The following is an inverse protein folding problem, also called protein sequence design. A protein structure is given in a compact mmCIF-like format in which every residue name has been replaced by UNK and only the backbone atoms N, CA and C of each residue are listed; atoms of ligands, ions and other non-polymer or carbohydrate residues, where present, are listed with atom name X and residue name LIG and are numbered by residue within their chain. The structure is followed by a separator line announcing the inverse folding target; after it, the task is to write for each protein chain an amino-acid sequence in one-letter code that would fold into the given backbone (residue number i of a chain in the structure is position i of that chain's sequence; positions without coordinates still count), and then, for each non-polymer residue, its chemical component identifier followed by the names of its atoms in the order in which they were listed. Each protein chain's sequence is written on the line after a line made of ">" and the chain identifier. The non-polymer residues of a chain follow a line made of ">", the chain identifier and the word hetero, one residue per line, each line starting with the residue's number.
data_IF_345466894620
#
_entry.id   IF_345466894620
#
_cell.length_a   1.000
_cell.length_b   1.000
_cell.length_c   1.000
_cell.angle_alpha   90.00
_cell.angle_beta   90.00
_cell.angle_gamma   90.00
#
_symmetry.space_group_name_H-M   'P 1'
#
loop_
_entity.id
_entity.type
_entity.pdbx_description
1 polymer ?
#
# COMPACT_ATOMS: atom_id res chain seq x y z
N UNK A 1 -5.32 74.95 -32.78
CA UNK A 1 -4.82 74.86 -31.83
C UNK A 1 -4.13 73.49 -31.02
N UNK A 2 -3.01 73.52 -30.82
CA UNK A 2 -1.89 72.48 -29.87
C UNK A 2 -2.76 71.47 -29.16
N UNK A 3 -1.43 69.97 -28.73
CA UNK A 3 -0.90 69.34 -29.37
C UNK A 3 -0.99 68.04 -28.78
N UNK A 4 -0.16 66.98 -29.05
CA UNK A 4 0.33 65.72 -27.95
C UNK A 4 0.19 64.89 -29.09
N UNK A 5 1.37 64.45 -29.64
CA UNK A 5 1.15 62.97 -30.35
C UNK A 5 2.19 62.24 -28.88
N UNK A 6 1.86 61.43 -28.57
CA UNK A 6 3.13 59.95 -28.41
C UNK A 6 2.71 58.58 -28.44
N UNK A 7 3.25 57.86 -29.38
CA UNK A 7 3.24 56.48 -29.69
C UNK A 7 3.89 56.23 -28.70
N UNK A 8 3.29 54.83 -28.06
CA UNK A 8 4.46 53.91 -27.29
C UNK A 8 4.92 52.38 -28.00
N UNK A 9 5.81 52.28 -28.58
CA UNK A 9 6.59 51.01 -28.50
C UNK A 9 5.91 49.60 -27.53
N UNK A 10 5.50 48.13 -27.40
CA UNK A 10 5.98 47.31 -26.99
C UNK A 10 7.58 46.99 -26.63
N UNK A 11 8.44 47.15 -25.19
CA UNK A 11 9.19 47.02 -25.00
C UNK A 11 9.10 45.60 -24.49
N UNK A 12 9.56 44.18 -25.58
CA UNK A 12 9.87 43.32 -24.86
C UNK A 12 11.17 43.23 -24.05
N UNK A 13 11.20 42.69 -23.00
CA UNK A 13 11.74 42.24 -21.92
C UNK A 13 13.05 40.88 -22.09
N UNK A 14 14.34 40.63 -21.96
CA UNK A 14 14.53 39.86 -22.25
C UNK A 14 14.23 38.82 -21.01
N UNK A 15 13.88 37.45 -20.70
CA UNK A 15 13.79 36.54 -19.59
C UNK A 15 15.51 36.02 -19.22
N UNK A 16 15.85 36.70 -18.07
CA UNK A 16 17.07 35.95 -17.46
C UNK A 16 16.18 34.36 -17.07
N UNK A 17 17.41 33.35 -16.66
CA UNK A 17 17.28 32.46 -15.73
C UNK A 17 17.46 32.43 -14.47
N UNK A 18 16.68 32.43 -13.55
CA UNK A 18 16.90 32.77 -12.08
C UNK A 18 17.76 31.68 -11.64
N UNK A 19 18.88 31.61 -11.36
CA UNK A 19 20.58 31.08 -10.81
C UNK A 19 19.82 29.52 -9.89
N UNK A 20 20.25 27.84 -9.97
CA UNK A 20 19.83 27.02 -9.34
C UNK A 20 20.59 27.51 -8.06
N UNK A 21 21.17 27.83 -7.31
CA UNK A 21 21.75 27.50 -5.76
C UNK A 21 21.31 26.83 -5.02
N UNK A 22 22.27 25.47 -5.18
CA UNK A 22 22.93 24.67 -4.47
C UNK A 22 22.17 24.72 -2.94
N UNK A 23 21.47 23.29 -2.43
CA UNK A 23 21.29 22.64 -1.65
C UNK A 23 22.69 21.98 -1.25
N UNK A 24 23.74 22.59 -0.92
CA UNK A 24 24.55 21.52 -0.26
C UNK A 24 24.45 20.35 0.23
N UNK A 25 25.46 19.07 -0.11
CA UNK A 25 25.17 17.77 -0.11
C UNK A 25 25.77 17.67 1.86
N UNK A 26 24.95 17.63 2.44
CA UNK A 26 25.41 16.80 4.00
C UNK A 26 25.87 15.25 3.66
N UNK A 27 27.92 15.48 4.35
CA UNK A 27 28.51 14.62 4.17
C UNK A 27 27.93 12.91 5.00
N UNK A 28 27.80 12.33 4.87
CA UNK A 28 27.48 10.89 5.14
C UNK A 28 28.21 10.34 4.87
N UNK A 29 29.73 10.64 5.74
CA UNK A 29 30.46 9.70 6.14
C UNK A 29 30.39 8.69 7.72
N UNK A 30 29.88 7.50 7.44
CA UNK A 30 30.41 6.97 8.45
C UNK A 30 30.13 5.04 8.23
N UNK A 31 31.31 4.95 8.33
CA UNK A 31 31.49 3.60 8.84
C UNK A 31 30.94 2.34 7.40
N UNK A 32 31.90 1.67 6.90
CA UNK A 32 31.65 0.78 5.85
C UNK A 32 31.20 -0.82 6.49
N UNK A 33 30.52 -0.38 7.38
CA UNK A 33 28.88 -2.25 8.17
C UNK A 33 28.22 -1.10 8.50
N UNK A 34 27.60 0.07 8.31
CA UNK A 34 26.90 1.08 9.40
C UNK A 34 25.67 1.57 7.98
N UNK A 35 25.18 0.15 7.17
CA UNK A 35 24.45 0.12 5.96
C UNK A 35 23.52 -0.59 5.65
N UNK A 36 22.26 -0.55 6.35
CA UNK A 36 21.18 -1.01 6.22
C UNK A 36 20.12 -0.47 7.02
N UNK A 37 19.08 0.22 6.81
CA UNK A 37 18.19 1.07 6.84
C UNK A 37 16.94 0.07 7.98
N UNK A 38 15.43 0.19 8.00
CA UNK A 38 15.29 -0.57 8.52
C UNK A 38 14.68 -1.69 7.32
N UNK A 39 14.65 -2.71 7.95
CA UNK A 39 14.31 -4.06 7.02
C UNK A 39 12.68 -3.85 6.72
N UNK A 40 11.75 -3.49 5.66
CA UNK A 40 10.48 -3.32 5.54
C UNK A 40 10.27 -4.65 4.83
N UNK A 41 8.90 -5.20 4.92
CA UNK A 41 8.00 -6.01 4.93
C UNK A 41 6.51 -5.93 4.87
N UNK A 42 6.17 -6.26 3.33
CA UNK A 42 4.84 -6.45 3.40
C UNK A 42 3.78 -7.55 3.36
N UNK A 43 2.90 -7.32 4.43
CA UNK A 43 1.65 -9.05 4.43
C UNK A 43 0.99 -8.58 3.31
N UNK A 44 0.72 -10.03 2.45
CA UNK A 44 -0.03 -9.93 1.94
C UNK A 44 -1.04 -11.19 2.09
N UNK A 45 -2.26 -11.09 1.63
CA UNK A 45 -3.03 -12.03 1.66
C UNK A 45 -4.93 -11.74 1.06
N UNK A 46 -5.38 -12.74 0.72
CA UNK A 46 -6.81 -12.69 0.43
C UNK A 46 -7.41 -11.49 1.63
N UNK A 47 -8.81 -11.13 1.18
CA UNK A 47 -9.91 -9.95 1.94
C UNK A 47 -10.44 -11.25 3.27
N UNK A 48 -10.28 -11.03 4.22
CA UNK A 48 -10.70 -11.69 5.52
C UNK A 48 -9.68 -13.02 5.90
N UNK A 49 -8.37 -13.07 5.25
CA UNK A 49 -7.52 -13.84 5.25
C UNK A 49 -7.00 -13.97 7.04
N UNK A 50 -7.05 -13.28 7.51
CA UNK A 50 -6.26 -12.53 9.11
C UNK A 50 -5.30 -12.12 9.22
N UNK A 51 -5.21 -10.98 8.14
CA UNK A 51 -3.76 -10.32 8.07
C UNK A 51 -4.16 -9.23 9.99
N UNK A 52 -5.01 -8.63 9.99
CA UNK A 52 -5.17 -7.91 10.78
C UNK A 52 -5.41 -8.71 12.51
N UNK A 53 -5.30 -10.05 12.18
CA UNK A 53 -4.98 -10.89 13.44
C UNK A 53 -3.34 -11.31 13.60
N UNK A 54 -2.84 -11.55 12.71
CA UNK A 54 -1.24 -11.80 12.52
C UNK A 54 -0.84 -10.71 12.50
N UNK A 55 -0.72 -9.66 12.23
CA UNK A 55 -0.43 -8.08 12.36
C UNK A 55 -0.64 -7.87 14.27
N UNK A 56 -1.54 -7.96 15.15
CA UNK A 56 -1.56 -8.20 15.96
C UNK A 56 -0.55 -8.98 16.79
N UNK A 57 -0.79 -10.02 16.53
CA UNK A 57 -0.13 -11.04 17.08
C UNK A 57 1.68 -10.67 16.77
N UNK A 58 2.33 -10.40 15.43
CA UNK A 58 3.36 -9.45 15.21
C UNK A 58 3.83 -8.58 16.22
N UNK A 59 2.71 -7.72 16.28
CA UNK A 59 3.15 -6.78 17.45
C UNK A 59 3.10 -6.67 19.18
N UNK A 60 2.62 -7.68 19.35
CA UNK A 60 2.68 -8.87 21.08
C UNK A 60 3.86 -9.77 20.86
N UNK A 61 4.06 -10.09 19.54
CA UNK A 61 5.75 -11.05 19.76
C UNK A 61 7.00 -9.43 19.40
N UNK A 62 6.89 -8.72 18.88
CA UNK A 62 7.50 -8.23 18.42
C UNK A 62 7.81 -6.25 19.01
N UNK A 63 8.00 -6.30 19.91
CA UNK A 63 7.37 -4.96 20.44
C UNK A 63 8.02 -3.68 20.06
N UNK A 64 9.59 -4.09 19.87
CA UNK A 64 10.28 -3.10 18.65
C UNK A 64 10.08 -2.91 17.52
N UNK A 65 9.44 -3.69 16.71
CA UNK A 65 8.88 -3.56 15.26
C UNK A 65 8.33 -2.21 15.20
N UNK A 66 8.02 -1.77 14.31
CA UNK A 66 6.96 -0.84 13.41
C UNK A 66 5.90 -1.72 12.44
N UNK A 67 4.77 -1.00 12.89
CA UNK A 67 3.50 -1.89 12.13
C UNK A 67 2.40 -0.68 11.47
N UNK A 68 2.85 -0.81 10.18
CA UNK A 68 1.76 0.52 9.53
C UNK A 68 0.66 -0.21 8.90
N UNK A 69 -0.49 0.08 9.60
CA UNK A 69 -2.12 -1.06 9.16
C UNK A 69 -2.37 0.32 8.11
N UNK A 70 -3.33 -0.94 7.01
CA UNK A 70 -4.14 -0.91 6.44
C UNK A 70 -5.24 0.32 6.52
N UNK A 71 -5.11 1.66 5.71
CA UNK A 71 -6.22 2.64 6.54
C UNK A 71 -7.81 2.78 5.93
N UNK A 72 -7.96 1.47 6.37
CA UNK A 72 -9.39 1.16 6.20
C UNK A 72 -10.56 2.19 6.60
N UNK A 73 -10.18 2.62 7.92
CA UNK A 73 -11.01 3.35 8.60
C UNK A 73 -11.29 4.90 7.80
N UNK A 74 -10.00 5.40 7.17
CA UNK A 74 -9.97 6.53 5.91
C UNK A 74 -10.96 6.17 4.82
N UNK A 75 -11.18 4.85 4.45
CA UNK A 75 -12.00 4.76 3.24
C UNK A 75 -13.23 4.44 3.60
N UNK A 76 -13.77 3.69 4.74
CA UNK A 76 -15.21 4.31 5.61
C UNK A 76 -15.36 5.29 5.24
N UNK A 77 -15.05 6.85 6.30
CA UNK A 77 -15.24 8.02 6.32
C UNK A 77 -14.68 8.79 5.02
N UNK A 78 -14.51 8.93 4.23
CA UNK A 78 -14.56 10.22 3.52
C UNK A 78 -14.85 11.53 4.36
N UNK A 79 -13.87 12.39 4.49
CA UNK A 79 -14.02 13.54 5.49
C UNK A 79 -13.85 15.13 4.11
N UNK A 80 -14.51 16.13 4.23
CA UNK A 80 -14.16 16.97 3.61
C UNK A 80 -12.78 17.67 4.06
N UNK A 81 -12.28 18.19 2.99
CA UNK A 81 -10.55 19.10 3.09
C UNK A 81 -11.14 20.38 4.17
N UNK A 82 -10.28 20.41 5.10
CA UNK A 82 -9.94 21.65 5.65
C UNK A 82 -10.92 22.09 6.95
N UNK A 83 -11.77 20.93 7.52
CA UNK A 83 -12.31 20.71 8.78
C UNK A 83 -11.70 19.92 9.54
N UNK A 84 -11.73 20.91 10.63
CA UNK A 84 -11.02 20.56 12.03
C UNK A 84 -11.56 18.99 12.27
N UNK A 85 -10.70 17.99 13.01
CA UNK A 85 -10.90 16.59 13.56
C UNK A 85 -11.78 17.27 14.69
N UNK A 86 -13.48 17.79 14.76
CA UNK A 86 -14.32 17.56 15.71
C UNK A 86 -15.23 16.51 15.15
N UNK A 87 -15.86 15.80 16.03
CA UNK A 87 -16.76 14.83 16.09
C UNK A 87 -18.30 15.70 15.19
N UNK A 88 -18.16 17.14 14.93
CA UNK A 88 -19.08 17.53 14.16
C UNK A 88 -19.03 17.59 12.76
N UNK A 89 -17.95 17.13 12.47
CA UNK A 89 -18.01 17.77 11.03
C UNK A 89 -18.66 16.38 9.65
N UNK A 90 -18.99 16.87 8.79
CA UNK A 90 -20.11 15.97 7.65
C UNK A 90 -19.25 14.93 6.86
N UNK A 91 -19.29 13.80 7.57
CA UNK A 91 -18.97 12.57 6.53
C UNK A 91 -19.51 13.09 5.24
N UNK A 92 -18.86 12.56 4.08
CA UNK A 92 -18.86 12.79 3.11
C UNK A 92 -19.31 11.63 2.13
N UNK A 93 -18.97 10.61 2.66
CA UNK A 93 -19.03 9.29 1.83
C UNK A 93 -18.64 7.75 2.37
N UNK A 94 -18.68 6.56 2.35
CA UNK A 94 -17.95 6.03 2.63
C UNK A 94 -17.83 4.97 1.28
N UNK A 95 -16.16 5.00 0.87
CA UNK A 95 -15.77 5.16 -0.58
C UNK A 95 -15.44 3.35 -0.85
N UNK A 96 -15.50 2.77 0.73
CA UNK A 96 -15.67 1.27 0.44
C UNK A 96 -16.72 0.34 0.18
N UNK A 97 -17.93 1.21 0.56
CA UNK A 97 -19.31 0.47 0.44
C UNK A 97 -20.03 0.85 -0.88
N UNK A 98 -19.09 2.26 -1.51
CA UNK A 98 -19.47 2.77 -2.93
C UNK A 98 -19.03 1.65 -3.90
N UNK A 99 -17.37 1.63 -3.43
CA UNK A 99 -16.91 0.60 -4.77
C UNK A 99 -17.61 -0.56 -4.60
N UNK A 100 -18.07 -1.19 -3.68
CA UNK A 100 -18.84 -2.86 -3.54
C UNK A 100 -20.33 -2.78 -4.25
N UNK A 101 -21.00 -1.43 -4.13
CA UNK A 101 -22.58 -1.38 -4.47
C UNK A 101 -22.44 -1.19 -5.76
N UNK A 102 -21.54 -0.01 -6.61
CA UNK A 102 -21.00 0.00 -8.05
C UNK A 102 -19.86 0.06 -8.18
N UNK A 103 -19.84 -1.08 -8.37
CA UNK A 103 -17.96 -1.25 -8.68
C UNK A 103 -17.34 -0.75 -10.22
N UNK A 104 -18.61 -0.83 -11.42
CA UNK A 104 -18.07 -0.28 -12.21
C UNK A 104 -17.86 1.68 -12.12
N UNK A 105 -18.47 2.01 -11.39
CA UNK A 105 -18.57 3.59 -11.19
C UNK A 105 -17.51 4.11 -9.80
N UNK A 106 -17.15 3.46 -9.38
CA UNK A 106 -16.09 4.04 -8.33
C UNK A 106 -14.71 2.55 -7.77
N UNK A 107 -15.20 1.82 -8.97
CA UNK A 107 -13.31 1.40 -9.03
C UNK A 107 -12.13 2.12 -8.90
N UNK A 108 -12.10 3.06 -10.03
CA UNK A 108 -11.24 3.90 -10.31
C UNK A 108 -10.90 4.80 -9.04
N UNK A 109 -12.04 5.53 -8.59
CA UNK A 109 -11.82 6.31 -7.71
C UNK A 109 -10.84 5.95 -6.26
N UNK A 110 -11.89 4.72 -6.05
CA UNK A 110 -11.45 3.89 -4.82
C UNK A 110 -9.48 3.40 -5.18
N UNK A 111 -9.36 2.43 -5.70
CA UNK A 111 -8.01 2.07 -6.58
C UNK A 111 -7.21 3.17 -6.21
N UNK A 112 -7.65 4.76 -6.59
CA UNK A 112 -6.45 5.72 -6.78
C UNK A 112 -6.42 6.14 -5.30
N UNK A 113 -7.41 6.19 -4.28
CA UNK A 113 -7.40 6.85 -3.31
C UNK A 113 -6.20 5.67 -1.99
N UNK A 114 -6.97 4.53 -2.32
CA UNK A 114 -6.27 3.07 -1.60
C UNK A 114 -5.12 3.32 -1.61
N UNK A 115 -4.10 3.61 -2.80
CA UNK A 115 -3.08 3.40 -3.13
C UNK A 115 -2.38 4.82 -2.64
N UNK A 116 -3.22 5.95 -3.28
CA UNK A 116 -2.36 7.30 -2.58
C UNK A 116 -2.19 7.09 -0.95
N UNK A 117 -3.46 6.57 -0.33
CA UNK A 117 -3.62 6.21 1.61
C UNK A 117 -1.83 5.66 1.80
N UNK A 118 -1.73 4.67 0.63
CA UNK A 118 -1.27 3.59 1.51
C UNK A 118 0.77 4.21 0.80
N UNK A 119 1.03 4.63 -0.22
CA UNK A 119 1.71 5.46 -0.58
C UNK A 119 2.40 6.27 0.39
N UNK A 120 1.67 7.18 0.69
CA UNK A 120 1.99 8.23 2.09
C UNK A 120 2.21 7.13 3.23
N UNK A 121 1.50 6.48 3.43
CA UNK A 121 2.25 5.60 4.95
C UNK A 121 3.51 5.65 4.70
N UNK A 122 3.88 4.58 3.19
CA UNK A 122 5.00 4.11 3.04
C UNK A 122 5.72 5.16 2.58
N UNK A 123 5.72 6.53 2.61
CA UNK A 123 6.78 7.56 2.65
C UNK A 123 6.66 8.23 3.78
N UNK A 124 5.89 8.29 4.89
CA UNK A 124 6.10 8.47 6.20
C UNK A 124 7.77 7.93 7.06
N UNK A 125 8.45 9.35 7.44
CA UNK A 125 9.56 9.22 8.47
C UNK A 125 9.72 7.86 9.42
N UNK A 126 10.81 6.83 9.42
CA UNK A 126 10.61 6.72 9.99
C UNK A 126 10.59 6.45 11.98
N UNK A 127 10.14 5.74 12.08
CA UNK A 127 9.54 6.41 13.79
C UNK A 127 11.52 6.29 14.70
N UNK A 128 11.25 7.06 15.70
CA UNK A 128 12.53 7.15 16.21
C UNK A 128 12.57 5.64 17.34
N UNK A 129 11.26 5.53 17.56
CA UNK A 129 11.36 4.03 18.32
C UNK A 129 11.85 2.77 17.29
N UNK A 130 11.99 2.75 15.73
CA UNK A 130 12.16 2.17 15.17
C UNK A 130 13.38 2.15 14.63
N UNK A 131 14.15 3.48 15.16
CA UNK A 131 15.85 3.69 14.16
C UNK A 131 16.54 3.53 15.70
N UNK A 132 16.22 3.40 17.23
CA UNK A 132 16.94 3.26 18.36
C UNK A 132 16.89 1.64 18.34
N UNK A 133 16.24 0.39 17.30
CA UNK A 133 16.36 -0.97 17.60
C UNK A 133 17.73 -1.22 17.25
N UNK A 134 17.87 -2.57 17.63
CA UNK A 134 19.41 -3.53 17.25
C UNK A 134 18.99 -3.95 15.67
N UNK A 135 17.49 -4.35 15.37
CA UNK A 135 17.16 -4.97 14.33
C UNK A 135 16.02 -4.35 13.83
N UNK A 136 16.33 -3.14 13.26
CA UNK A 136 14.85 -2.38 12.94
C UNK A 136 14.17 -3.31 11.67
N UNK A 137 12.47 -3.52 12.12
CA UNK A 137 11.80 -3.88 10.98
C UNK A 137 10.72 -3.74 11.36
N UNK A 138 10.26 -2.79 10.31
CA UNK A 138 8.62 -2.31 9.54
C UNK A 138 7.91 -3.23 8.56
N UNK A 139 7.00 -3.54 9.10
CA UNK A 139 5.46 -4.39 8.78
C UNK A 139 4.58 -3.42 8.13
N UNK A 140 4.10 -3.22 6.97
CA UNK A 140 2.88 -3.05 6.43
C UNK A 140 2.44 -4.24 5.74
N UNK A 141 0.64 -3.88 6.56
CA UNK A 141 -0.69 -4.53 6.12
C UNK A 141 -0.84 -4.08 4.24
N UNK A 142 -0.46 -4.96 3.63
CA UNK A 142 -0.15 -4.96 2.56
C UNK A 142 0.67 -4.22 1.37
N UNK A 143 0.46 -3.65 0.51
CA UNK A 143 1.84 -2.97 -0.67
C UNK A 143 1.07 -2.03 -1.76
N UNK A 144 1.54 -1.04 -1.76
CA UNK A 144 1.56 -0.38 -3.08
C UNK A 144 1.32 -1.61 -4.79
N UNK A 145 2.12 -2.71 -4.16
CA UNK A 145 1.90 -3.66 -5.22
C UNK A 145 0.62 -4.10 -5.63
N UNK A 146 0.66 -4.82 -4.42
CA UNK A 146 -0.91 -5.24 -4.41
C UNK A 146 -2.22 -4.49 -4.44
N UNK A 147 -2.29 -3.19 -4.31
CA UNK A 147 -3.39 -2.29 -5.02
C UNK A 147 -3.20 -2.56 -6.15
N UNK A 148 -2.17 -2.29 -7.35
CA UNK A 148 -2.28 -2.79 -8.32
C UNK A 148 -2.19 -3.68 -9.42
N UNK A 149 -1.77 -5.41 -8.69
CA UNK A 149 -1.28 -6.25 -9.24
C UNK A 149 -2.17 -7.26 -8.89
N UNK A 150 -3.12 -7.26 -7.52
CA UNK A 150 -4.33 -7.81 -6.66
C UNK A 150 -5.30 -7.17 -7.76
N UNK A 151 -5.91 -5.93 -7.09
CA UNK A 151 -6.65 -5.13 -6.62
C UNK A 151 -7.22 -4.75 -8.06
N UNK A 152 -6.34 -3.74 -8.59
CA UNK A 152 -6.81 -3.12 -9.83
C UNK A 152 -6.86 -4.24 -10.90
N UNK A 153 -5.37 -5.10 -11.06
CA UNK A 153 -5.94 -5.75 -12.03
C UNK A 153 -7.28 -6.47 -11.83
N UNK A 154 -7.90 -7.26 -11.12
CA UNK A 154 -8.65 -8.41 -10.80
C UNK A 154 -10.22 -7.09 -11.60
N UNK A 155 -10.51 -5.94 -10.69
CA UNK A 155 -11.26 -5.15 -11.41
C UNK A 155 -10.76 -4.61 -12.82
N UNK A 156 -9.83 -5.00 -13.36
CA UNK A 156 -9.88 -4.37 -15.01
C UNK A 156 -10.50 -5.51 -15.79
N UNK A 157 -10.11 -6.75 -15.07
CA UNK A 157 -10.26 -7.86 -15.66
C UNK A 157 -11.45 -8.46 -15.63
N UNK A 158 -12.25 -7.97 -14.25
CA UNK A 158 -13.77 -8.36 -14.07
C UNK A 158 -14.85 -7.58 -14.83
N UNK A 159 -14.24 -6.39 -15.58
CA UNK A 159 -14.73 -5.03 -16.21
C UNK A 159 -15.46 -4.45 -15.63
N UNK A 160 -14.73 -4.07 -14.20
CA UNK A 160 -14.95 -2.65 -13.13
C UNK A 160 -13.95 -1.14 -13.56
N UNK A 161 -13.43 -2.05 -13.83
CA UNK A 161 -12.73 -0.96 -14.83
C UNK A 161 -12.57 -0.74 -16.19
N UNK A 162 -12.73 0.24 -16.99
CA UNK A 162 -12.32 0.39 -18.32
C UNK A 162 -11.12 0.48 -19.16
N UNK A 163 -11.15 0.34 -20.24
CA UNK A 163 -9.76 0.20 -20.66
C UNK A 163 -9.03 1.37 -20.63
N UNK A 164 -9.63 3.34 -20.54
CA UNK A 164 -8.96 4.12 -20.35
C UNK A 164 -8.77 3.77 -19.05
N UNK A 165 -9.86 4.13 -18.36
CA UNK A 165 -9.30 3.86 -16.62
C UNK A 165 -7.91 2.94 -16.06
N UNK A 166 -8.16 2.12 -16.58
CA UNK A 166 -6.95 0.92 -16.70
C UNK A 166 -5.78 1.73 -16.74
N UNK A 167 -5.84 2.17 -18.15
CA UNK A 167 -4.65 2.64 -18.69
C UNK A 167 -3.92 3.79 -17.68
N UNK A 168 -5.00 4.32 -17.24
CA UNK A 168 -4.71 5.97 -16.41
C UNK A 168 -3.95 5.40 -15.17
N UNK A 169 -4.56 4.35 -14.78
CA UNK A 169 -4.11 3.97 -13.01
C UNK A 169 -2.72 3.35 -13.35
N UNK A 170 -2.72 2.70 -14.50
CA UNK A 170 -1.25 2.20 -14.64
C UNK A 170 0.22 3.38 -15.15
N UNK A 171 -0.57 3.96 -15.63
CA UNK A 171 0.72 5.19 -16.07
C UNK A 171 0.62 5.81 -14.58
N UNK A 172 0.28 6.75 -13.91
CA UNK A 172 0.33 7.44 -12.69
C UNK A 172 1.02 6.32 -11.41
N UNK A 173 0.45 5.25 -11.67
CA UNK A 173 0.78 4.06 -10.29
C UNK A 173 2.44 4.08 -10.74
N UNK A 174 2.85 4.05 -12.40
CA UNK A 174 4.30 3.55 -12.57
C UNK A 174 4.68 4.19 -12.22
N UNK A 175 4.59 5.85 -12.65
CA UNK A 175 5.18 7.09 -12.56
C UNK A 175 5.64 7.32 -11.24
N UNK A 176 4.81 7.24 -10.37
CA UNK A 176 5.11 7.54 -8.66
C UNK A 176 5.98 6.76 -7.66
N UNK A 177 6.05 5.19 -8.33
CA UNK A 177 6.39 4.37 -7.51
C UNK A 177 8.05 4.44 -8.62
N UNK A 178 8.15 5.05 -9.58
CA UNK A 178 9.45 5.49 -10.39
C UNK A 178 10.03 6.52 -9.57
N UNK A 179 9.21 7.74 -9.11
CA UNK A 179 9.48 8.63 -8.33
C UNK A 179 10.16 8.62 -7.16
N UNK A 180 9.51 7.64 -6.74
CA UNK A 180 9.48 6.97 -5.23
C UNK A 180 10.44 6.22 -4.66
N UNK A 181 11.16 5.55 -5.82
CA UNK A 181 11.58 4.11 -5.65
C UNK A 181 12.59 4.07 -4.84
N UNK A 182 13.41 4.70 -4.23
CA UNK A 182 14.33 5.10 -3.39
C UNK A 182 14.09 4.91 -1.86
N UNK A 183 12.63 5.07 -1.90
CA UNK A 183 11.83 5.38 -0.36
C UNK A 183 11.43 4.26 -0.46
N UNK A 184 10.65 3.29 -1.39
CA UNK A 184 9.46 2.30 -1.36
C UNK A 184 10.39 1.39 -1.53
N UNK A 185 11.82 0.64 -1.25
CA UNK A 185 12.56 -0.54 -1.11
C UNK A 185 11.66 -1.23 0.03
N UNK A 186 11.32 -2.48 -0.81
CA UNK A 186 11.01 -3.34 0.08
C UNK A 186 11.78 -4.91 0.23
N UNK A 187 11.94 -5.53 1.08
CA UNK A 187 13.27 -6.36 1.70
C UNK A 187 12.24 -7.84 1.55
N UNK A 188 11.14 -7.94 2.01
CA UNK A 188 10.19 -9.40 1.67
C UNK A 188 9.03 -9.27 1.65
N UNK A 189 8.02 -10.23 0.79
CA UNK A 189 6.56 -10.06 1.23
C UNK A 189 6.89 -11.51 2.62
N UNK A 190 5.10 -11.47 3.27
CA UNK A 190 4.36 -12.37 3.79
C UNK A 190 3.50 -12.70 3.56
N UNK A 191 3.18 -13.48 2.95
CA UNK A 191 2.05 -14.11 2.34
C UNK A 191 1.65 -15.29 3.12
N UNK A 192 0.45 -14.52 3.56
CA UNK A 192 -0.74 -15.42 4.58
C UNK A 192 -1.83 -16.08 3.59
N UNK A 193 -1.50 -17.32 3.47
CA UNK A 193 -2.24 -17.99 2.77
C UNK A 193 -3.35 -18.77 3.60
N UNK A 194 -4.71 -18.88 2.72
CA UNK A 194 -5.50 -19.63 3.14
C UNK A 194 -6.78 -19.81 1.94
N UNK A 195 -7.74 -20.64 1.61
CA UNK A 195 -8.53 -21.07 0.65
C UNK A 195 -9.50 -20.08 0.60
N UNK A 196 -10.16 -19.91 -0.41
CA UNK A 196 -11.41 -18.59 -0.48
C UNK A 196 -12.63 -18.80 0.10
N UNK A 197 -13.34 -20.32 0.51
CA UNK A 197 -13.53 -20.77 1.25
C UNK A 197 -13.65 -20.55 2.67
N UNK A 198 -12.26 -20.69 3.19
CA UNK A 198 -11.74 -20.43 4.47
C UNK A 198 -11.83 -18.39 4.60
N UNK A 199 -11.46 -17.97 3.76
CA UNK A 199 -11.76 -16.56 3.61
C UNK A 199 -12.59 -16.14 3.72
N UNK A 200 -14.15 -16.47 2.83
CA UNK A 200 -15.26 -16.24 3.12
C UNK A 200 -16.13 -16.27 4.55
N UNK A 201 -15.62 -18.04 4.95
CA UNK A 201 -16.38 -17.89 6.28
C UNK A 201 -15.67 -16.91 7.28
N UNK A 202 -14.83 -16.76 7.21
CA UNK A 202 -14.09 -15.72 7.92
C UNK A 202 -14.46 -14.37 7.92
N UNK A 203 -14.68 -14.03 6.71
CA UNK A 203 -15.74 -12.50 6.06
C UNK A 203 -17.21 -12.57 6.64
N UNK A 204 -18.01 -13.96 6.86
CA UNK A 204 -19.13 -13.88 7.44
C UNK A 204 -18.53 -13.34 8.94
N UNK A 205 -17.74 -13.98 9.58
CA UNK A 205 -17.49 -13.93 11.11
C UNK A 205 -17.28 -12.47 11.64
N UNK A 206 -16.24 -12.17 10.55
CA UNK A 206 -16.03 -10.43 11.05
C UNK A 206 -17.36 -9.27 10.58
N UNK A 207 -18.26 -10.28 9.99
CA UNK A 207 -19.74 -9.30 9.80
C UNK A 207 -19.83 -7.31 9.56
N UNK A 208 -18.62 -7.21 8.37
CA UNK A 208 -18.35 -5.91 8.05
C UNK A 208 -19.37 -5.72 6.94
N UNK A 209 -19.95 -4.68 6.94
CA UNK A 209 -21.02 -4.27 6.55
C UNK A 209 -21.07 -4.16 4.85
N UNK A 210 -20.04 -3.08 4.70
CA UNK A 210 -19.78 -3.22 3.39
C UNK A 210 -18.98 -4.46 2.93
N UNK A 211 -19.30 -5.25 3.24
CA UNK A 211 -18.43 -6.92 2.66
C UNK A 211 -19.05 -7.93 2.57
N UNK A 212 -20.49 -7.20 2.97
CA UNK A 212 -21.15 -8.60 2.74
C UNK A 212 -21.81 -9.53 1.88
N UNK A 213 -21.90 -8.58 0.39
CA UNK A 213 -22.37 -8.61 -0.67
C UNK A 213 -21.65 -9.45 -1.34
N UNK A 214 -20.05 -9.79 -0.79
CA UNK A 214 -18.59 -10.33 -1.57
C UNK A 214 -18.84 -11.29 -1.35
N UNK A 215 -19.30 -12.55 -2.83
CA UNK A 215 -19.12 -13.84 -3.34
C UNK A 215 -17.72 -15.00 -3.45
N UNK A 216 -18.04 -15.71 -2.99
CA UNK A 216 -17.27 -16.60 -3.68
C UNK A 216 -16.23 -16.30 -4.54
N UNK A 217 -17.14 -16.15 -6.05
CA UNK A 217 -16.32 -15.89 -7.05
C UNK A 217 -15.18 -15.11 -6.58
N UNK A 218 -15.46 -14.07 -6.15
CA UNK A 218 -14.65 -12.68 -6.28
C UNK A 218 -13.71 -13.37 -4.92
N UNK A 219 -13.70 -13.84 -4.67
CA UNK A 219 -12.37 -14.16 -3.67
C UNK A 219 -11.30 -15.26 -4.20
N UNK A 220 -12.33 -16.39 -4.80
CA UNK A 220 -11.23 -17.10 -5.84
C UNK A 220 -10.71 -16.34 -6.83
N UNK A 221 -10.90 -15.39 -7.64
CA UNK A 221 -10.41 -14.61 -8.38
C UNK A 221 -9.40 -13.79 -7.73
N UNK A 222 -9.43 -12.88 -6.70
CA UNK A 222 -8.17 -12.35 -6.10
C UNK A 222 -7.56 -13.50 -5.62
N UNK A 223 -8.10 -15.00 -4.83
CA UNK A 223 -7.29 -15.39 -4.79
C UNK A 223 -5.96 -16.06 -5.53
N UNK A 224 -6.50 -16.39 -6.81
CA UNK A 224 -5.51 -16.54 -7.97
C UNK A 224 -4.37 -15.46 -8.43
N UNK A 225 -4.93 -14.16 -7.89
CA UNK A 225 -4.05 -13.14 -8.08
C UNK A 225 -2.84 -13.18 -7.37
N UNK A 226 -3.21 -13.49 -6.45
CA UNK A 226 -2.26 -13.59 -5.04
C UNK A 226 -0.98 -15.03 -5.48
N UNK A 227 -1.55 -15.99 -6.01
CA UNK A 227 -0.71 -17.19 -6.25
C UNK A 227 -0.33 -16.88 -7.62
N UNK A 228 -0.72 -16.46 -8.57
CA UNK A 228 0.04 -15.90 -9.72
C UNK A 228 1.17 -15.45 -9.38
N UNK A 229 1.23 -14.10 -8.31
CA UNK A 229 1.87 -13.36 -8.35
C UNK A 229 3.31 -13.71 -7.21
N UNK A 230 2.85 -13.95 -6.03
CA UNK A 230 3.85 -14.36 -4.82
C UNK A 230 3.81 -16.36 -4.79
N UNK A 231 3.26 -16.84 -5.42
CA UNK A 231 3.66 -18.07 -5.43
C UNK A 231 4.58 -18.66 -6.66
N UNK A 232 3.21 -18.83 -7.72
CA UNK A 232 3.66 -19.00 -9.59
C UNK A 232 4.72 -18.32 -9.85
N UNK A 233 4.79 -17.32 -10.11
CA UNK A 233 5.54 -16.05 -10.45
C UNK A 233 5.28 -15.66 -11.80
N UNK A 234 3.88 -15.92 -12.47
CA UNK A 234 3.17 -16.06 -13.60
C UNK A 234 3.04 -14.25 -13.81
N UNK A 235 2.60 -13.59 -12.40
CA UNK A 235 2.43 -12.38 -13.15
C UNK A 235 3.18 -11.38 -13.47
N UNK A 236 2.90 -10.77 -14.85
CA UNK A 236 3.86 -9.69 -15.66
C UNK A 236 3.90 -8.76 -14.65
N UNK A 237 5.06 -8.02 -13.88
CA UNK A 237 5.70 -7.17 -13.07
C UNK A 237 6.81 -6.14 -13.94
N UNK A 238 6.35 -4.67 -13.55
CA UNK A 238 7.06 -4.29 -14.02
C UNK A 238 7.98 -3.02 -13.45
N UNK A 239 8.35 -3.67 -12.08
CA UNK A 239 9.19 -3.35 -11.59
C UNK A 239 10.72 -4.32 -11.49
N UNK A 240 11.70 -4.16 -11.64
CA UNK A 240 12.76 -5.33 -11.65
C UNK A 240 13.08 -5.54 -9.89
N UNK A 241 13.09 -4.60 -9.11
CA UNK A 241 13.21 -4.74 -7.85
C UNK A 241 12.54 -5.53 -6.95
N UNK A 242 11.12 -5.69 -8.04
CA UNK A 242 10.13 -6.88 -7.01
C UNK A 242 10.06 -8.04 -7.94
N UNK A 243 10.95 -8.30 -8.96
CA UNK A 243 10.90 -10.02 -9.10
C UNK A 243 11.53 -11.21 -8.47
N UNK A 244 12.26 -10.32 -7.59
CA UNK A 244 13.09 -11.60 -6.55
C UNK A 244 13.21 -11.14 -5.46
N UNK A 245 12.41 -10.15 -4.98
CA UNK A 245 11.79 -10.05 -3.21
C UNK A 245 11.74 -11.57 -2.88
N UNK A 246 12.29 -11.99 -1.73
CA UNK A 246 11.91 -13.16 -1.15
C UNK A 246 10.50 -12.96 -0.34
N UNK A 247 9.81 -14.38 -0.35
CA UNK A 247 8.14 -14.90 0.02
C UNK A 247 8.05 -15.75 0.82
N UNK A 248 7.86 -15.32 2.07
CA UNK A 248 7.54 -16.29 3.11
C UNK A 248 6.21 -16.37 3.10
N UNK A 249 5.59 -17.83 2.26
CA UNK A 249 4.42 -18.22 2.58
C UNK A 249 4.19 -18.83 4.12
N UNK A 250 2.73 -18.50 4.41
CA UNK A 250 2.22 -19.09 5.59
C UNK A 250 1.13 -19.41 5.13
N UNK A 251 0.66 -20.93 5.51
CA UNK A 251 -0.97 -21.63 5.47
C UNK A 251 -1.39 -21.61 6.65
N UNK A 252 -2.53 -20.53 6.65
CA UNK A 252 -3.31 -19.90 7.82
C UNK A 252 -4.54 -20.22 7.50
N UNK A 253 -5.13 -21.34 6.86
CA UNK A 253 -6.31 -22.04 6.66
C UNK A 253 -6.46 -22.35 7.60
N UNK A 254 -6.25 -22.99 9.03
CA UNK A 254 -6.15 -23.30 10.50
C UNK A 254 -6.45 -21.95 11.28
N UNK A 255 -7.44 -21.82 12.05
CA UNK A 255 -7.80 -20.84 12.63
C UNK A 255 -6.45 -20.60 13.56
N UNK A 256 -5.81 -19.84 13.52
CA UNK A 256 -4.24 -19.85 14.21
C UNK A 256 -4.75 -18.69 15.43
N UNK A 257 -5.82 -18.13 15.68
CA UNK A 257 -6.23 -16.78 16.28
C UNK A 257 -5.89 -16.89 17.81
N UNK A 258 -6.53 -18.76 18.74
CA UNK A 258 -6.29 -18.79 19.69
C UNK A 258 -5.44 -19.86 19.91
N UNK A 259 -4.59 -20.35 19.29
CA UNK A 259 -3.95 -22.08 18.64
C UNK A 259 -2.50 -21.54 19.17
N UNK A 260 -1.82 -21.31 20.51
CA UNK A 260 -0.90 -20.97 20.61
C UNK A 260 0.17 -21.72 20.46
N UNK A 261 0.01 -23.10 20.14
CA UNK A 261 1.02 -23.61 19.23
C UNK A 261 1.16 -23.55 17.71
N UNK A 262 0.68 -23.19 17.14
CA UNK A 262 0.42 -22.68 15.58
C UNK A 262 0.76 -21.22 15.58
N UNK A 263 0.08 -20.04 16.57
CA UNK A 263 1.04 -19.11 16.78
C UNK A 263 2.43 -18.84 16.91
N UNK A 264 3.23 -19.74 17.77
CA UNK A 264 4.75 -19.89 17.88
C UNK A 264 5.30 -20.41 16.88
N UNK A 265 4.97 -21.31 15.69
CA UNK A 265 5.37 -22.28 15.28
C UNK A 265 4.97 -20.51 13.65
N UNK A 266 4.18 -19.85 13.34
CA UNK A 266 4.37 -18.94 12.36
C UNK A 266 5.34 -18.02 13.05
N UNK A 267 5.35 -17.98 14.26
CA UNK A 267 6.24 -16.67 14.75
C UNK A 267 7.77 -16.93 14.09
N UNK A 268 8.10 -18.27 14.66
CA UNK A 268 9.16 -18.93 14.72
C UNK A 268 9.74 -18.94 12.91
N UNK A 269 9.31 -19.14 11.96
CA UNK A 269 9.08 -19.06 10.66
C UNK A 269 9.18 -17.44 10.53
N UNK A 270 8.26 -16.30 10.75
CA UNK A 270 8.70 -15.05 10.50
C UNK A 270 10.44 -14.75 11.17
N UNK A 271 10.84 -15.19 11.79
CA UNK A 271 12.01 -14.53 12.82
C UNK A 271 12.43 -15.63 12.12
N UNK A 272 13.01 -16.73 11.32
CA UNK A 272 13.75 -17.41 10.46
C UNK A 272 13.69 -16.44 9.35
N UNK A 273 12.86 -16.41 8.56
CA UNK A 273 12.78 -15.96 7.50
C UNK A 273 13.37 -14.33 7.72
N UNK A 274 12.93 -13.10 8.36
CA UNK A 274 13.71 -11.87 8.68
C UNK A 274 14.74 -12.31 8.89
N UNK A 275 15.77 -13.14 9.89
CA UNK A 275 17.32 -12.84 10.21
C UNK A 275 17.92 -13.29 8.42
N UNK A 276 17.08 -14.12 7.52
CA UNK A 276 18.15 -14.53 5.97
C UNK A 276 18.01 -13.06 5.34
N UNK A 277 17.18 -12.13 5.38
CA UNK A 277 17.30 -11.25 4.28
C UNK A 277 18.45 -10.04 4.67
#
# INVERSE_FOLDING_TARGET
>A
MASGWFFLRPLRAPFTPMALNLLEGAPWSRGLHAGRGPRRLCIEGNIAVGKSTFVKLLTKTYPEWHVATEPVAAWQNIQAAGTQKDDTTPRLGNLLDMMYQEPARWSYTFQTYSFMSRLKIQLEPFPEKLLQAEKPVQIFERSVYSDRYIFAKNLFENGSLSDIEWHIYQDWHTFLLREFASRLSIHGFIYLQASPQVCLERLYQRAREEEKGIQLAYLEQLHSQHEDWLVYKKTKLHFETLMNIPVLVLDVSDDFSKDLAKQEELMRKVNTFIKNL
#
